data_IF_719848327641
#
_entry.id   IF_719848327641
#
_cell.length_a   1.000
_cell.length_b   1.000
_cell.length_c   1.000
_cell.angle_alpha   90.00
_cell.angle_beta   90.00
_cell.angle_gamma   90.00
#
_symmetry.space_group_name_H-M   'P 1'
#
loop_
_entity.id
_entity.type
_entity.pdbx_description
1 polymer ?
#
# COMPACT_ATOMS: atom_id res chain seq x y z
N UNK A 1 8.92 2.16 13.13
CA UNK A 1 7.86 1.16 14.08
C UNK A 1 6.62 1.09 13.23
N UNK A 2 5.89 -0.47 13.88
CA UNK A 2 4.20 -0.28 13.04
C UNK A 2 3.51 0.43 13.85
N UNK A 3 2.47 0.40 13.41
CA UNK A 3 0.77 0.76 14.56
C UNK A 3 -0.39 -0.01 13.76
N UNK A 4 -1.14 -0.21 14.45
CA UNK A 4 -2.53 -0.72 14.06
C UNK A 4 -3.53 -0.04 14.72
N UNK A 5 -4.68 -0.02 13.75
CA UNK A 5 -5.63 0.82 13.86
C UNK A 5 -6.73 0.35 14.32
N UNK A 6 -7.55 0.26 15.45
CA UNK A 6 -8.98 -0.15 15.92
C UNK A 6 -10.10 -0.20 15.33
N UNK A 7 -10.59 1.28 14.38
CA UNK A 7 -11.22 1.86 13.37
C UNK A 7 -10.69 1.72 12.19
N UNK A 8 -11.44 1.87 10.86
CA UNK A 8 -11.22 2.36 9.80
C UNK A 8 -11.32 3.47 9.24
N UNK A 9 -12.04 4.26 10.10
CA UNK A 9 -12.10 5.63 9.95
C UNK A 9 -10.48 6.60 10.35
N UNK A 10 -10.15 5.50 11.55
CA UNK A 10 -8.66 6.55 11.80
C UNK A 10 -7.62 5.64 11.26
N UNK A 11 -7.56 4.27 10.30
CA UNK A 11 -6.69 4.26 9.43
C UNK A 11 -6.58 5.13 7.84
N UNK A 12 -8.15 5.44 7.51
CA UNK A 12 -8.30 6.46 6.65
C UNK A 12 -7.45 7.54 6.73
N UNK A 13 -8.25 8.29 8.20
CA UNK A 13 -7.50 9.24 8.49
C UNK A 13 -5.99 9.61 8.11
N UNK A 14 -5.24 8.49 8.99
CA UNK A 14 -4.09 8.54 8.86
C UNK A 14 -2.90 8.04 7.83
N UNK A 15 -3.98 7.55 6.44
CA UNK A 15 -3.22 7.64 5.38
C UNK A 15 -3.34 9.14 4.55
N UNK A 16 -4.87 9.42 4.86
CA UNK A 16 -4.91 10.34 3.32
C UNK A 16 -3.92 12.00 4.61
N UNK A 17 -3.98 11.71 5.44
CA UNK A 17 -2.58 12.86 6.30
C UNK A 17 -1.38 12.73 5.72
N UNK A 18 -1.11 11.72 5.38
CA UNK A 18 0.27 11.48 4.93
C UNK A 18 1.51 11.49 5.98
N UNK A 19 1.62 12.81 6.21
CA UNK A 19 2.52 13.08 7.51
C UNK A 19 1.49 13.24 9.08
N UNK A 20 2.16 12.83 10.17
CA UNK A 20 1.75 13.32 11.73
C UNK A 20 3.05 13.78 12.01
N UNK A 21 2.83 15.15 13.23
CA UNK A 21 3.42 15.76 14.17
C UNK A 21 3.15 14.48 15.17
N UNK A 22 4.31 14.28 15.88
CA UNK A 22 4.29 13.56 16.68
C UNK A 22 5.58 14.78 17.78
N UNK A 23 4.06 15.39 19.03
CA UNK A 23 4.54 16.37 20.24
C UNK A 23 4.72 15.41 21.22
N UNK A 24 5.65 15.36 21.80
CA UNK A 24 5.54 14.43 23.47
C UNK A 24 7.17 15.51 24.17
N UNK A 25 6.48 16.04 25.15
CA UNK A 25 7.61 16.84 26.07
C UNK A 25 8.06 17.95 24.62
N UNK A 26 9.55 17.88 24.85
CA UNK A 26 10.60 18.22 23.79
C UNK A 26 11.07 18.04 22.41
N UNK A 27 9.70 16.71 22.18
CA UNK A 27 9.99 15.96 21.06
C UNK A 27 9.21 16.69 20.21
N UNK A 28 9.44 17.31 18.90
CA UNK A 28 9.09 17.42 17.91
C UNK A 28 9.49 16.59 16.78
N UNK A 29 8.57 15.92 16.32
CA UNK A 29 9.05 14.90 14.89
C UNK A 29 7.65 14.49 14.00
N UNK A 30 8.24 15.11 12.71
CA UNK A 30 7.25 15.12 11.42
C UNK A 30 7.31 13.46 10.97
N UNK A 31 6.62 12.82 11.15
CA UNK A 31 6.47 10.80 10.88
C UNK A 31 5.44 11.01 9.33
N UNK A 32 6.58 10.39 8.25
CA UNK A 32 5.47 10.02 7.08
C UNK A 32 4.95 8.31 7.33
N UNK A 33 3.49 8.56 7.07
CA UNK A 33 2.66 7.63 7.37
C UNK A 33 2.68 6.55 5.95
N UNK A 34 2.90 5.47 6.24
CA UNK A 34 2.57 4.47 4.47
C UNK A 34 1.96 3.30 5.18
N UNK A 35 0.89 2.64 4.30
CA UNK A 35 0.16 1.49 4.66
C UNK A 35 1.71 0.07 4.67
N UNK A 36 1.03 -0.87 5.68
CA UNK A 36 2.36 -1.96 5.32
C UNK A 36 1.42 -3.17 4.59
N UNK A 37 2.08 -3.61 3.61
CA UNK A 37 1.30 -4.63 2.77
C UNK A 37 1.69 -5.64 3.41
N UNK A 38 0.48 -6.69 3.34
CA UNK A 38 0.81 -8.10 3.52
C UNK A 38 1.04 -9.07 2.93
N UNK A 39 1.48 -10.51 2.81
CA UNK A 39 1.72 -10.84 1.74
C UNK A 39 1.03 -12.34 1.20
N UNK A 40 -0.12 -12.16 2.08
CA UNK A 40 -1.00 -13.86 2.24
C UNK A 40 -2.21 -13.04 1.80
N UNK A 41 -2.83 -11.75 1.27
CA UNK A 41 -4.11 -11.00 0.85
C UNK A 41 -4.55 -12.01 -0.29
N UNK A 42 -5.50 -12.07 -0.74
CA UNK A 42 -6.21 -12.38 -1.70
C UNK A 42 -6.71 -11.25 -2.30
N UNK A 43 -7.09 -11.15 -4.13
CA UNK A 43 -7.19 -10.11 -4.74
C UNK A 43 -8.97 -9.46 -4.05
N UNK A 44 -9.07 -8.07 -3.40
CA UNK A 44 -10.47 -8.04 -2.91
C UNK A 44 -11.42 -7.93 -4.61
N UNK A 45 -10.84 -8.00 -5.63
CA UNK A 45 -12.11 -7.80 -6.49
C UNK A 45 -12.72 -9.34 -7.00
N UNK A 46 -11.95 -10.07 -7.28
CA UNK A 46 -12.03 -11.38 -7.65
C UNK A 46 -11.43 -12.51 -6.56
N UNK A 47 -11.23 -12.53 -5.66
CA UNK A 47 -10.82 -13.36 -4.77
C UNK A 47 -9.84 -14.22 -5.17
N UNK A 48 -9.00 -14.47 -5.82
CA UNK A 48 -8.22 -15.16 -6.87
C UNK A 48 -8.61 -16.24 -7.95
N UNK A 49 -10.63 -15.63 -8.49
CA UNK A 49 -10.77 -16.00 -9.28
C UNK A 49 -10.04 -15.89 -10.94
N UNK A 50 -9.32 -15.15 -10.78
CA UNK A 50 -8.85 -14.77 -12.05
C UNK A 50 -7.18 -14.25 -12.55
N UNK A 51 -6.99 -15.16 -10.94
CA UNK A 51 -5.08 -15.60 -11.04
C UNK A 51 -4.97 -16.80 -10.32
N UNK A 52 -5.77 -17.52 -10.62
CA UNK A 52 -5.38 -19.20 -10.40
C UNK A 52 -5.18 -19.22 -8.98
N UNK A 53 -5.94 -18.60 -8.14
CA UNK A 53 -5.82 -18.68 -6.61
C UNK A 53 -4.88 -18.03 -5.65
N UNK A 54 -3.52 -17.17 -6.64
CA UNK A 54 -2.64 -16.89 -6.07
C UNK A 54 -3.10 -15.49 -5.18
N UNK A 55 -2.42 -15.18 -4.17
CA UNK A 55 -2.01 -13.89 -3.53
C UNK A 55 -1.63 -12.41 -4.35
N UNK A 56 -2.95 -11.41 -3.90
CA UNK A 56 -2.46 -10.32 -4.65
C UNK A 56 -0.98 -9.51 -4.76
N UNK A 57 -0.64 -9.34 -5.69
CA UNK A 57 1.01 -8.55 -5.29
C UNK A 57 0.93 -7.52 -5.50
N UNK A 58 -0.21 -6.59 -5.62
CA UNK A 58 -0.11 -4.94 -5.52
C UNK A 58 -1.27 -4.65 -4.56
N UNK A 59 -1.16 -3.49 -3.43
CA UNK A 59 -1.90 -2.86 -2.78
C UNK A 59 -1.99 -1.28 -3.21
N UNK A 60 -2.90 -1.05 -3.26
CA UNK A 60 -3.34 0.47 -3.97
C UNK A 60 -3.65 1.35 -2.44
N UNK A 61 -2.68 2.15 -2.42
CA UNK A 61 -2.64 3.11 -1.10
C UNK A 61 -3.67 4.33 -1.28
N UNK A 62 -4.14 4.81 -2.09
CA UNK A 62 -5.34 5.71 -2.67
C UNK A 62 -6.46 5.85 -2.09
N UNK A 63 -6.96 6.55 -1.19
CA UNK A 63 -8.20 6.32 -0.45
C UNK A 63 -9.46 5.90 -1.21
N UNK A 64 -9.43 6.27 -2.35
CA UNK A 64 -10.38 5.45 -3.05
C UNK A 64 -10.33 4.26 -3.69
N UNK A 65 -9.86 3.65 -3.10
CA UNK A 65 -9.12 2.21 -3.68
C UNK A 65 -9.09 1.33 -2.14
N UNK A 66 -7.83 1.65 -1.68
CA UNK A 66 -7.55 0.59 -0.61
C UNK A 66 -7.25 -0.68 -0.20
N UNK A 67 -7.23 -1.25 -1.31
CA UNK A 67 -7.54 -2.58 -1.43
C UNK A 67 -6.45 -3.47 -2.32
N UNK A 68 -6.39 -4.57 -2.08
CA UNK A 68 -5.74 -5.69 -2.68
C UNK A 68 -6.02 -5.85 -4.30
N UNK A 69 -5.04 -5.96 -5.42
CA UNK A 69 -5.02 -6.48 -6.72
C UNK A 69 -4.58 -7.22 -6.96
N UNK A 70 -4.87 -8.16 -7.67
CA UNK A 70 -4.03 -9.33 -8.67
C UNK A 70 -3.58 -8.69 -9.99
N UNK A 71 -2.22 -8.86 -10.50
CA UNK A 71 -1.88 -8.44 -11.74
C UNK A 71 -3.30 -7.93 -12.35
N UNK A 72 -4.22 -8.72 -12.89
CA UNK A 72 -5.46 -8.25 -13.80
C UNK A 72 -6.16 -7.14 -13.55
N UNK A 73 -6.76 -7.51 -12.44
CA UNK A 73 -7.75 -6.44 -11.76
C UNK A 73 -6.76 -4.78 -11.74
N UNK A 74 -5.65 -4.89 -11.08
CA UNK A 74 -4.88 -4.06 -12.04
C UNK A 74 -4.65 -2.74 -12.52
N UNK A 75 -4.60 -4.33 -13.82
CA UNK A 75 -4.26 -3.21 -14.88
C UNK A 75 -5.87 -2.92 -15.24
N UNK A 76 -6.95 -3.43 -15.01
CA UNK A 76 -8.63 -3.46 -15.54
C UNK A 76 -8.84 -1.90 -14.62
N UNK A 77 -8.70 -1.70 -13.32
CA UNK A 77 -9.03 -0.67 -12.47
C UNK A 77 -8.20 0.46 -13.01
N UNK A 78 -6.87 0.07 -13.04
CA UNK A 78 -6.27 1.46 -12.94
C UNK A 78 -5.70 1.89 -14.25
N UNK A 79 -6.43 1.34 -15.37
CA UNK A 79 -6.11 1.73 -16.88
C UNK A 79 -7.55 3.01 -16.87
N UNK A 80 -8.46 2.61 -16.08
CA UNK A 80 -9.88 4.08 -16.26
C UNK A 80 -8.90 5.33 -16.02
N UNK A 81 -9.83 6.73 -16.29
CA UNK A 81 -10.22 7.91 -15.95
C UNK A 81 -10.15 8.04 -14.72
N UNK A 82 -8.96 9.11 -14.15
CA UNK A 82 -9.48 9.25 -12.64
C UNK A 82 -8.30 8.36 -11.95
N UNK A 83 -7.97 7.09 -12.13
CA UNK A 83 -7.20 5.84 -11.11
C UNK A 83 -5.85 5.62 -11.81
N UNK A 84 -5.47 6.28 -13.48
CA UNK A 84 -4.07 6.18 -14.05
C UNK A 84 -2.95 6.76 -13.26
N UNK A 85 -3.26 7.50 -12.43
CA UNK A 85 -1.73 7.91 -11.05
C UNK A 85 -1.61 7.10 -10.40
N UNK A 86 -2.55 6.32 -9.86
CA UNK A 86 -2.03 5.61 -8.82
C UNK A 86 -1.02 4.72 -8.83
N UNK A 87 0.08 4.55 -8.00
CA UNK A 87 1.24 3.73 -8.14
C UNK A 87 0.85 2.42 -6.78
N UNK A 88 1.04 1.26 -7.62
CA UNK A 88 0.73 0.09 -6.38
C UNK A 88 1.91 0.13 -5.94
N UNK A 89 1.45 -0.26 -4.62
CA UNK A 89 2.64 -0.13 -3.45
C UNK A 89 2.68 -2.10 -3.74
N UNK A 90 4.06 -2.63 -4.29
CA UNK A 90 4.52 -3.74 -3.53
C UNK A 90 5.04 -4.06 -2.66
N UNK A 91 5.18 -5.32 -2.14
CA UNK A 91 5.83 -5.13 -1.18
C UNK A 91 7.67 -4.92 -0.73
N UNK A 92 7.82 -4.00 -0.15
CA UNK A 92 9.40 -3.77 -0.10
C UNK A 92 10.07 -5.18 1.11
N UNK A 93 10.41 -6.11 0.27
CA UNK A 93 10.38 -6.73 0.86
C UNK A 93 11.02 -8.45 0.83
N UNK A 94 10.71 -9.55 -0.23
CA UNK A 94 11.59 -10.61 -0.59
C UNK A 94 13.03 -10.32 0.17
N UNK A 95 13.49 -9.99 1.51
CA UNK A 95 14.66 -9.63 2.33
C UNK A 95 15.59 -8.88 1.19
N UNK A 96 15.24 -7.72 1.47
CA UNK A 96 16.83 -6.85 1.20
C UNK A 96 17.51 -6.51 2.43
N UNK A 97 19.00 -7.54 1.84
CA UNK A 97 19.99 -7.46 2.64
C UNK A 97 20.68 -5.36 2.08
N UNK A 98 20.97 -4.78 2.80
CA UNK A 98 20.65 -3.24 2.57
C UNK A 98 21.96 -3.01 1.10
N UNK A 99 21.15 -2.17 0.34
CA UNK A 99 21.52 -1.43 -0.63
C UNK A 99 22.39 -2.44 -2.03
N UNK A 100 22.14 -2.31 -2.97
CA UNK A 100 22.56 -2.30 -4.17
C UNK A 100 22.22 -1.16 -5.39
N UNK A 101 23.15 -0.39 -5.66
CA UNK A 101 22.66 1.18 -6.70
C UNK A 101 22.21 0.51 -7.93
N UNK A 102 20.84 0.18 -8.37
CA UNK A 102 20.22 -0.48 -9.50
C UNK A 102 21.28 1.13 -10.84
N UNK A 103 21.93 0.38 -11.78
CA UNK A 103 22.56 1.29 -12.83
C UNK A 103 21.40 0.90 -13.86
N UNK A 104 21.26 1.81 -14.31
CA UNK A 104 20.44 1.46 -16.03
C UNK A 104 21.31 1.62 -17.01
N UNK A 105 20.94 0.21 -17.65
CA UNK A 105 22.27 0.63 -19.00
C UNK A 105 21.43 1.62 -20.18
#
# INVERSE_FOLDING_TARGET
GRVAFSNQQSYIAAISARFVQLQHGDIDKRVEVKPYVLDDQMCDECQGQRCGGKFAPFFCANVTCLQYYCEHCWATIHSRPGREFHKPLVKEGADRPRAVPYRWC
#
